data_IF_778909440078
#
_entry.id   IF_778909440078
#
_cell.length_a   1.000
_cell.length_b   1.000
_cell.length_c   1.000
_cell.angle_alpha   90.00
_cell.angle_beta   90.00
_cell.angle_gamma   90.00
#
_symmetry.space_group_name_H-M   'P 1'
#
loop_
_entity.id
_entity.type
_entity.pdbx_description
1 polymer ?
#
# COMPACT_ATOMS: atom_id res chain seq x y z
N UNK A 1 5.38 16.12 3.87
CA UNK A 1 6.15 14.90 3.64
C UNK A 1 6.16 14.36 1.66
N UNK A 2 7.27 13.76 1.78
CA UNK A 2 8.05 13.87 -0.01
C UNK A 2 7.65 12.72 -0.43
N UNK A 3 6.88 12.90 -1.24
CA UNK A 3 6.36 11.65 -2.17
C UNK A 3 7.67 10.78 -3.11
N UNK A 4 8.10 9.54 -2.68
CA UNK A 4 9.33 9.12 -3.44
C UNK A 4 8.37 8.60 -4.55
N UNK A 5 9.17 8.54 -5.68
CA UNK A 5 8.73 7.67 -7.18
C UNK A 5 9.03 6.38 -6.42
N UNK A 6 8.27 5.39 -7.22
CA UNK A 6 7.80 3.83 -7.38
C UNK A 6 9.34 3.44 -6.81
N UNK A 7 10.42 3.78 -8.05
CA UNK A 7 11.83 3.78 -7.88
C UNK A 7 12.46 3.79 -6.68
N UNK A 8 12.58 5.16 -6.60
CA UNK A 8 12.71 5.64 -5.22
C UNK A 8 12.52 4.35 -4.07
N UNK A 9 11.44 4.31 -3.61
CA UNK A 9 10.61 3.12 -2.80
C UNK A 9 11.05 1.52 -2.95
N UNK A 10 11.78 1.50 -3.98
CA UNK A 10 12.27 -0.11 -4.50
C UNK A 10 13.75 0.48 -3.96
N UNK A 11 14.54 1.17 -3.96
CA UNK A 11 16.24 1.44 -4.31
C UNK A 11 15.70 1.82 -2.55
N UNK A 12 15.46 2.37 -1.72
CA UNK A 12 15.53 2.24 -0.38
C UNK A 12 15.09 1.52 0.35
N UNK A 13 14.33 0.30 -0.22
CA UNK A 13 13.52 -1.06 0.35
C UNK A 13 14.66 -1.90 -0.04
N UNK A 14 15.69 -1.73 -0.86
CA UNK A 14 16.90 -2.88 -1.32
C UNK A 14 17.66 -2.57 -0.52
N UNK A 15 18.16 -1.66 -0.20
CA UNK A 15 18.95 -0.69 0.59
C UNK A 15 18.92 -1.25 1.87
N UNK A 16 17.62 -1.21 2.67
CA UNK A 16 17.35 -1.57 3.91
C UNK A 16 17.23 -2.96 4.19
N UNK A 17 18.78 -2.83 5.36
CA UNK A 17 18.82 -4.27 6.42
C UNK A 17 17.96 -4.50 7.47
N UNK A 18 17.34 -5.14 7.44
CA UNK A 18 16.60 -4.92 9.16
C UNK A 18 17.38 -5.59 10.00
N UNK A 19 17.95 -6.70 9.63
CA UNK A 19 19.27 -7.55 10.84
C UNK A 19 19.70 -6.35 11.47
N UNK A 20 20.53 -5.61 10.33
CA UNK A 20 21.95 -4.75 10.75
C UNK A 20 21.47 -2.99 10.13
N UNK A 21 20.29 -2.78 11.09
CA UNK A 21 20.22 -1.36 10.61
C UNK A 21 21.43 -0.35 10.50
N UNK A 22 21.14 0.91 9.41
CA UNK A 22 22.15 1.45 8.80
C UNK A 22 23.59 0.72 8.57
N UNK A 23 23.17 -0.45 8.18
CA UNK A 23 24.63 -0.87 7.25
C UNK A 23 24.84 -0.56 6.39
N UNK A 24 25.97 -0.62 5.31
CA UNK A 24 26.52 -0.43 3.90
C UNK A 24 24.99 -1.65 3.54
N UNK A 25 24.71 -1.26 2.10
CA UNK A 25 24.33 -2.67 1.28
C UNK A 25 25.32 -3.45 0.88
N UNK A 26 25.36 -4.25 0.53
CA UNK A 26 26.10 -5.43 0.15
C UNK A 26 26.38 -5.38 -1.64
N UNK A 27 27.78 -5.76 -2.28
CA UNK A 27 27.61 -5.38 -3.30
C UNK A 27 26.84 -6.69 -3.86
N UNK A 28 26.19 -7.67 -4.20
CA UNK A 28 25.44 -7.86 -4.69
C UNK A 28 24.19 -7.52 -4.96
N UNK A 29 23.82 -6.70 -4.03
CA UNK A 29 22.56 -5.87 -4.01
C UNK A 29 22.71 -4.57 -5.09
N UNK A 30 24.18 -4.06 -4.95
CA UNK A 30 24.85 -3.04 -5.72
C UNK A 30 24.05 -3.78 -7.29
N UNK A 31 25.11 -4.26 -7.95
CA UNK A 31 24.99 -5.34 -8.58
C UNK A 31 23.76 -5.53 -9.40
N UNK A 32 22.90 -6.02 -8.75
CA UNK A 32 21.34 -6.04 -9.18
C UNK A 32 20.73 -4.69 -9.41
N UNK A 33 21.01 -4.11 -8.75
CA UNK A 33 20.22 -2.63 -8.76
C UNK A 33 20.57 -2.12 -10.58
N UNK A 34 21.74 -2.09 -10.57
CA UNK A 34 22.57 -1.38 -11.75
C UNK A 34 21.97 -2.38 -13.23
N UNK A 35 21.98 -3.58 -12.79
CA UNK A 35 21.44 -4.49 -13.98
C UNK A 35 19.91 -4.61 -14.34
N UNK A 36 19.57 -3.88 -12.93
CA UNK A 36 17.63 -3.58 -13.04
C UNK A 36 17.06 -2.34 -13.60
N UNK A 37 18.21 -1.09 -13.36
CA UNK A 37 17.74 0.01 -13.78
C UNK A 37 19.27 0.97 -14.45
N UNK A 38 20.36 0.47 -14.39
CA UNK A 38 21.52 1.17 -15.18
C UNK A 38 22.11 2.41 -13.67
N UNK A 39 23.45 2.00 -14.30
CA UNK A 39 24.33 3.09 -13.19
C UNK A 39 23.93 4.27 -13.16
N UNK A 40 23.91 5.03 -14.49
CA UNK A 40 23.09 6.24 -14.25
C UNK A 40 22.30 6.77 -13.83
N UNK A 41 20.98 5.56 -13.90
CA UNK A 41 19.91 6.15 -13.06
C UNK A 41 20.24 5.56 -11.63
N UNK A 42 20.67 4.56 -11.16
CA UNK A 42 21.00 4.73 -9.75
C UNK A 42 21.75 5.52 -9.17
N UNK A 43 22.54 6.31 -9.71
CA UNK A 43 23.17 7.21 -9.78
C UNK A 43 22.99 8.50 -9.31
N UNK A 44 21.70 8.93 -9.95
CA UNK A 44 20.99 10.17 -9.97
C UNK A 44 19.51 9.91 -8.77
N UNK A 45 19.54 8.51 -8.61
CA UNK A 45 18.11 8.26 -7.57
C UNK A 45 19.26 8.35 -6.32
N UNK A 46 20.60 7.80 -6.09
CA UNK A 46 20.97 7.82 -5.00
C UNK A 46 21.11 9.14 -3.97
N UNK A 47 21.78 10.00 -5.53
CA UNK A 47 22.05 11.69 -5.29
C UNK A 47 20.64 12.20 -4.43
N UNK A 48 19.80 11.87 -5.14
CA UNK A 48 18.22 12.60 -5.19
C UNK A 48 17.91 11.79 -3.44
N UNK A 49 18.14 10.53 -2.72
CA UNK A 49 17.72 10.01 -1.81
C UNK A 49 19.40 10.76 -0.43
N UNK A 50 20.38 10.93 -0.96
CA UNK A 50 20.71 11.92 -0.04
C UNK A 50 20.61 13.29 0.06
N UNK A 51 20.11 14.02 -1.00
CA UNK A 51 19.64 15.53 -1.37
C UNK A 51 18.20 15.35 -0.14
N UNK A 52 17.67 13.89 -0.02
CA UNK A 52 16.19 14.06 0.90
C UNK A 52 16.75 13.79 2.30
N UNK A 53 18.07 13.39 2.55
CA UNK A 53 18.48 13.04 4.07
C UNK A 53 17.70 11.35 4.10
N UNK A 54 17.82 10.47 3.45
CA UNK A 54 17.16 9.23 3.24
C UNK A 54 18.19 8.27 3.08
N UNK A 55 19.23 8.47 1.99
CA UNK A 55 21.05 7.72 2.15
C UNK A 55 21.93 8.62 3.22
N UNK A 56 23.25 8.22 3.77
CA UNK A 56 24.11 8.50 4.02
C UNK A 56 24.65 9.69 3.04
N UNK A 57 25.03 10.76 3.16
CA UNK A 57 26.03 11.22 2.17
C UNK A 57 27.39 11.37 1.80
N UNK A 58 27.85 9.85 2.63
CA UNK A 58 28.88 9.40 1.75
C UNK A 58 28.94 8.75 0.95
N UNK A 59 27.97 8.30 0.77
CA UNK A 59 27.47 7.69 -0.38
C UNK A 59 27.80 8.19 -1.80
N UNK A 60 28.36 9.51 -1.70
CA UNK A 60 28.36 10.23 -3.21
C UNK A 60 30.26 11.19 -2.78
N UNK A 61 30.58 10.61 -3.71
CA UNK A 61 32.26 10.86 -3.90
C UNK A 61 32.31 12.43 -4.86
N UNK A 62 32.73 13.48 -4.57
CA UNK A 62 32.88 14.63 -5.59
C UNK A 62 34.10 14.67 -6.19
N UNK A 63 33.93 14.69 -7.42
CA UNK A 63 34.78 14.54 -8.32
C UNK A 63 35.36 16.34 -9.14
N UNK A 64 36.52 16.97 -8.86
CA UNK A 64 36.66 18.21 -9.94
C UNK A 64 36.67 18.04 -11.06
N UNK A 65 36.45 17.26 -12.13
CA UNK A 65 36.44 16.98 -13.29
C UNK A 65 35.18 16.41 -14.14
N UNK A 66 34.61 15.33 -12.86
CA UNK A 66 33.40 14.80 -13.67
C UNK A 66 32.33 14.89 -12.42
N UNK A 67 32.38 15.57 -11.95
CA UNK A 67 30.95 16.31 -10.51
C UNK A 67 31.41 15.41 -9.74
N UNK A 68 30.43 13.89 -9.53
CA UNK A 68 30.02 13.05 -8.46
C UNK A 68 29.89 11.47 -9.22
N UNK A 69 29.70 10.66 -8.26
CA UNK A 69 30.01 9.28 -8.36
C UNK A 69 29.49 8.45 -7.26
N UNK A 70 28.87 7.25 -7.41
CA UNK A 70 28.69 6.37 -6.17
C UNK A 70 29.83 6.01 -5.36
N UNK A 71 29.98 6.18 -3.92
CA UNK A 71 30.99 5.01 -3.23
C UNK A 71 29.82 3.97 -2.69
N UNK A 72 30.58 3.05 -3.63
CA UNK A 72 30.06 1.29 -3.15
C UNK A 72 29.89 1.03 -1.76
N UNK A 73 30.84 1.46 -1.24
CA UNK A 73 31.01 0.83 0.26
C UNK A 73 30.21 1.71 1.30
N UNK A 74 29.69 2.96 0.89
CA UNK A 74 29.16 3.58 1.77
C UNK A 74 27.67 3.78 1.61
N UNK A 75 27.13 3.45 0.48
CA UNK A 75 25.53 3.24 0.45
C UNK A 75 24.57 2.66 1.77
N UNK A 76 24.31 3.58 2.55
CA UNK A 76 23.60 2.84 3.38
C UNK A 76 22.47 3.84 3.95
N UNK A 77 21.30 3.61 4.72
CA UNK A 77 19.94 4.85 5.17
C UNK A 77 20.40 5.57 6.23
N UNK A 78 20.22 6.57 6.32
CA UNK A 78 20.36 7.28 7.42
C UNK A 78 19.03 6.78 8.75
N UNK A 79 19.43 7.19 9.87
CA UNK A 79 17.92 6.85 10.56
C UNK A 79 16.47 6.90 10.07
N UNK A 80 16.49 8.37 9.08
CA UNK A 80 15.33 9.27 8.62
C UNK A 80 15.01 8.10 7.85
N UNK A 81 16.04 7.19 7.01
CA UNK A 81 15.73 6.86 5.56
C UNK A 81 15.11 5.07 5.93
N UNK A 82 15.87 4.75 7.41
CA UNK A 82 15.47 3.16 8.26
C UNK A 82 13.82 3.66 8.63
N UNK A 83 13.42 4.88 9.28
CA UNK A 83 12.38 5.27 9.53
C UNK A 83 11.42 5.00 8.55
N UNK A 84 11.45 6.00 7.13
CA UNK A 84 11.03 5.64 6.45
C UNK A 84 10.70 4.09 5.62
N UNK A 85 11.49 3.58 5.17
CA UNK A 85 11.39 2.09 4.64
C UNK A 85 10.95 1.50 6.02
N UNK A 86 10.73 1.39 7.30
CA UNK A 86 9.80 0.88 7.88
C UNK A 86 8.44 1.37 8.36
N UNK A 87 8.36 2.68 7.70
CA UNK A 87 7.12 3.18 8.23
C UNK A 87 5.96 2.35 8.28
N UNK A 88 5.92 1.89 6.45
CA UNK A 88 4.98 1.03 5.76
C UNK A 88 5.52 -0.55 6.04
N UNK A 89 5.86 -0.82 7.63
CA UNK A 89 6.91 -2.47 8.31
C UNK A 89 5.42 -1.92 9.47
N UNK A 90 5.87 -1.23 10.26
CA UNK A 90 4.15 -0.76 11.03
C UNK A 90 3.14 -1.25 10.31
N UNK A 91 2.81 -0.23 9.22
CA UNK A 91 1.57 -0.04 8.06
C UNK A 91 1.20 -1.66 7.64
N UNK A 92 2.45 -2.15 6.86
CA UNK A 92 2.50 -3.59 6.80
C UNK A 92 2.07 -4.65 7.26
N UNK A 93 2.35 -4.77 8.61
CA UNK A 93 1.51 -5.49 9.54
C UNK A 93 0.34 -5.10 9.99
N UNK A 94 -0.19 -3.99 9.68
CA UNK A 94 -1.79 -3.43 9.64
C UNK A 94 -2.45 -3.55 8.60
N UNK A 95 -2.36 -3.97 7.30
CA UNK A 95 -3.18 -4.34 6.07
C UNK A 95 -4.39 -3.87 6.21
N UNK A 96 -4.38 -2.55 7.09
CA UNK A 96 -6.00 -1.79 7.51
C UNK A 96 -6.14 -0.73 6.21
N UNK A 97 -6.91 -0.78 5.32
CA UNK A 97 -7.03 -0.16 4.29
C UNK A 97 -8.11 0.80 5.36
N UNK A 98 -7.32 2.32 5.50
CA UNK A 98 -8.38 2.70 6.01
C UNK A 98 -9.30 3.69 5.47
N UNK A 99 -10.73 3.18 5.07
CA UNK A 99 -12.00 3.56 4.42
C UNK A 99 -12.14 4.47 5.46
N UNK A 100 -12.38 5.78 5.03
CA UNK A 100 -13.05 6.85 5.87
C UNK A 100 -14.72 6.76 5.49
N UNK A 101 -15.48 6.14 5.99
CA UNK A 101 -17.01 6.22 5.51
C UNK A 101 -17.30 6.82 6.73
N UNK A 102 -17.92 7.47 5.90
CA UNK A 102 -19.01 8.80 6.20
C UNK A 102 -20.06 8.51 7.21
N UNK A 103 -20.50 8.92 8.57
CA UNK A 103 -21.80 8.39 8.85
C UNK A 103 -23.15 7.88 8.57
N UNK A 104 -23.38 9.15 7.18
CA UNK A 104 -24.43 8.85 6.32
C UNK A 104 -24.23 7.66 5.17
N UNK A 105 -23.12 7.06 5.24
CA UNK A 105 -23.12 5.73 4.76
C UNK A 105 -23.31 4.56 5.46
N UNK A 106 -22.81 4.66 6.83
CA UNK A 106 -23.32 3.39 7.78
C UNK A 106 -25.07 3.70 7.76
N UNK A 107 -25.36 4.74 8.37
CA UNK A 107 -26.81 4.78 8.39
C UNK A 107 -27.78 4.40 7.04
N UNK A 108 -27.67 4.58 5.89
CA UNK A 108 -27.86 3.99 4.70
C UNK A 108 -27.81 2.42 4.84
N UNK A 109 -26.64 2.28 5.18
CA UNK A 109 -26.44 0.37 5.48
C UNK A 109 -27.51 -0.39 6.03
N UNK A 110 -27.43 0.69 7.23
CA UNK A 110 -28.49 -0.03 8.13
C UNK A 110 -29.53 -0.11 7.83
N UNK A 111 -29.99 1.22 7.65
CA UNK A 111 -31.91 1.24 6.34
C UNK A 111 -31.40 -0.31 5.48
N UNK A 112 -30.58 -0.49 4.52
CA UNK A 112 -30.63 -1.70 3.55
C UNK A 112 -30.95 -3.01 4.29
N UNK A 113 -30.06 -2.96 4.89
CA UNK A 113 -30.13 -4.08 6.09
C UNK A 113 -31.76 -4.69 7.00
N UNK A 114 -31.90 -3.13 7.49
CA UNK A 114 -33.35 -3.20 8.09
C UNK A 114 -35.05 -3.64 7.10
N UNK A 115 -34.26 -3.11 5.83
CA UNK A 115 -35.46 -2.99 4.56
C UNK A 115 -35.23 -4.79 3.95
N UNK A 116 -34.18 -5.37 4.14
CA UNK A 116 -33.38 -6.49 3.18
C UNK A 116 -34.52 -7.24 3.95
N UNK A 117 -34.87 -8.79 2.76
CA UNK A 117 -35.80 -9.56 2.94
C UNK A 117 -35.08 -10.84 3.52
N UNK A 118 -34.25 -10.70 4.55
CA UNK A 118 -32.96 -11.39 5.31
C UNK A 118 -34.11 -12.27 6.60
N UNK A 119 -33.75 -13.03 7.46
CA UNK A 119 -33.67 -13.34 8.61
C UNK A 119 -33.79 -12.75 9.58
N UNK A 120 -34.53 -12.16 10.48
CA UNK A 120 -33.97 -11.25 12.00
C UNK A 120 -32.93 -11.53 12.77
N UNK A 121 -32.57 -13.05 12.66
CA UNK A 121 -31.51 -13.72 13.05
C UNK A 121 -29.95 -13.07 12.65
N UNK A 122 -30.25 -12.80 10.98
CA UNK A 122 -29.47 -12.28 10.28
C UNK A 122 -29.07 -11.02 10.39
N UNK A 123 -29.89 -10.42 10.34
CA UNK A 123 -30.41 -8.61 10.35
C UNK A 123 -29.50 -8.22 11.61
N UNK A 124 -29.86 -8.83 12.79
CA UNK A 124 -29.27 -8.73 13.74
C UNK A 124 -27.83 -9.12 14.08
N UNK A 125 -27.29 -10.08 13.50
CA UNK A 125 -26.04 -10.33 12.93
C UNK A 125 -25.29 -9.41 12.19
N UNK A 126 -25.61 -8.84 10.68
CA UNK A 126 -24.82 -7.86 10.45
C UNK A 126 -24.81 -6.36 10.98
N UNK A 127 -26.16 -6.21 11.97
CA UNK A 127 -26.13 -5.02 12.42
C UNK A 127 -25.32 -4.40 13.56
N UNK A 128 -25.00 -5.99 14.34
CA UNK A 128 -24.37 -5.42 15.14
C UNK A 128 -22.52 -5.80 14.74
N UNK A 129 -22.12 -6.50 13.69
CA UNK A 129 -21.09 -6.70 13.04
C UNK A 129 -20.64 -5.01 12.38
N UNK A 130 -21.79 -4.29 11.97
CA UNK A 130 -21.50 -2.75 11.89
C UNK A 130 -20.89 -1.98 12.61
N UNK A 131 -21.65 -2.44 13.75
CA UNK A 131 -21.33 -1.73 15.10
C UNK A 131 -19.93 -1.89 15.93
N UNK A 132 -18.87 -2.69 15.66
CA UNK A 132 -18.10 -3.73 16.21
C UNK A 132 -16.76 -3.81 15.06
N UNK A 133 -17.21 -3.76 13.83
CA UNK A 133 -16.36 -3.79 12.71
C UNK A 133 -16.35 -2.64 11.87
N UNK A 134 -17.35 -2.03 11.81
CA UNK A 134 -17.59 -0.83 10.64
C UNK A 134 -17.84 -1.74 9.27
N UNK A 135 -18.65 -0.82 8.27
CA UNK A 135 -19.19 -1.10 7.19
C UNK A 135 -18.16 -1.93 6.41
N UNK A 136 -16.85 -2.07 6.54
CA UNK A 136 -16.16 -2.54 5.61
C UNK A 136 -15.80 -4.30 5.63
N UNK A 137 -15.99 -4.81 7.11
CA UNK A 137 -16.56 -6.30 7.24
C UNK A 137 -18.10 -6.37 7.35
N UNK A 138 -19.06 -5.91 7.18
CA UNK A 138 -20.41 -5.93 6.54
C UNK A 138 -20.50 -5.87 5.04
N UNK A 139 -19.94 -4.91 4.21
CA UNK A 139 -19.57 -5.33 2.95
C UNK A 139 -19.06 -6.35 2.51
N UNK A 140 -17.68 -6.71 3.30
CA UNK A 140 -17.19 -8.29 2.89
C UNK A 140 -18.13 -9.53 3.20
N UNK A 141 -18.83 -9.69 4.50
CA UNK A 141 -19.83 -10.57 4.66
C UNK A 141 -21.02 -10.58 3.49
N UNK A 142 -21.47 -9.20 3.08
CA UNK A 142 -22.62 -9.45 1.91
C UNK A 142 -22.42 -9.71 0.70
N UNK A 143 -21.39 -9.53 0.16
CA UNK A 143 -20.58 -10.19 -0.93
C UNK A 143 -20.44 -11.80 -0.62
N UNK A 144 -20.04 -12.16 0.76
CA UNK A 144 -19.88 -13.60 0.44
C UNK A 144 -20.90 -14.42 0.68
N UNK A 145 -22.15 -13.50 1.48
CA UNK A 145 -23.45 -13.88 1.28
C UNK A 145 -24.05 -14.01 -0.22
N UNK A 146 -23.89 -13.25 -0.64
CA UNK A 146 -24.78 -13.01 -2.06
C UNK A 146 -23.11 -13.98 -2.96
N UNK A 147 -22.27 -14.28 -2.88
CA UNK A 147 -21.75 -15.92 -3.92
C UNK A 147 -22.16 -16.64 -3.05
N UNK A 148 -22.32 -17.12 -1.86
CA UNK A 148 -22.82 -18.21 -0.95
C UNK A 148 -24.05 -18.98 -1.51
N UNK A 149 -24.76 -17.50 -1.55
CA UNK A 149 -26.41 -17.69 -2.18
C UNK A 149 -26.61 -17.08 -3.78
N UNK A 150 -26.52 -18.24 -4.47
CA UNK A 150 -26.43 -18.09 -5.94
C UNK A 150 -27.42 -17.69 -6.40
N UNK A 151 -29.25 -17.78 -5.72
CA UNK A 151 -29.61 -16.81 -6.62
C UNK A 151 -29.58 -15.46 -6.56
N UNK A 152 -29.09 -15.02 -5.14
CA UNK A 152 -28.64 -13.69 -4.79
C UNK A 152 -27.78 -13.06 -5.87
N UNK A 153 -26.47 -13.31 -5.46
CA UNK A 153 -25.46 -13.52 -6.35
C UNK A 153 -25.73 -12.97 -7.92
N UNK A 154 -26.82 -13.75 -8.82
CA UNK A 154 -27.34 -14.01 -10.00
C UNK A 154 -28.40 -12.46 -10.37
N UNK A 155 -29.03 -12.63 -9.08
CA UNK A 155 -29.81 -11.25 -9.23
C UNK A 155 -29.05 -10.16 -9.29
N UNK A 156 -28.25 -9.69 -8.88
CA UNK A 156 -27.20 -8.61 -8.37
C UNK A 156 -26.20 -8.71 -9.86
N UNK A 157 -25.70 -9.81 -10.59
CA UNK A 157 -24.85 -9.41 -11.28
C UNK A 157 -26.16 -9.48 -12.46
N UNK A 158 -27.07 -9.64 -12.66
CA UNK A 158 -28.05 -9.39 -13.42
C UNK A 158 -28.37 -8.01 -13.28
N UNK A 159 -28.76 -7.16 -12.11
CA UNK A 159 -29.01 -6.17 -12.03
C UNK A 159 -27.52 -5.30 -12.32
N UNK A 160 -26.42 -5.37 -12.48
CA UNK A 160 -25.47 -4.85 -12.50
C UNK A 160 -24.60 -4.86 -14.11
N UNK A 161 -24.98 -5.64 -14.11
CA UNK A 161 -25.16 -6.33 -16.06
C UNK A 161 -26.52 -4.62 -16.80
N UNK A 162 -27.34 -4.92 -16.22
CA UNK A 162 -28.70 -4.00 -16.80
C UNK A 162 -28.28 -2.72 -16.82
N UNK A 163 -27.81 -2.41 -15.90
CA UNK A 163 -27.17 -1.03 -15.29
C UNK A 163 -25.92 -0.29 -16.75
N UNK A 164 -25.28 -1.74 -16.75
CA UNK A 164 -24.14 -1.27 -17.74
C UNK A 164 -24.42 -1.52 -19.22
N UNK A 165 -25.91 -2.07 -19.52
CA UNK A 165 -25.81 -2.55 -21.14
C UNK A 165 -27.18 -1.86 -21.39
N UNK A 166 -27.46 -1.03 -20.05
CA UNK A 166 -28.97 0.13 -20.65
C UNK A 166 -29.69 -0.29 -20.78
N UNK A 167 -30.39 -1.60 -20.21
CA UNK A 167 -31.62 -2.04 -19.87
C UNK A 167 -32.36 -1.59 -18.91
N UNK A 168 -33.53 -0.52 -18.77
CA UNK A 168 -34.30 -0.32 -18.14
C UNK A 168 -35.32 -1.08 -18.69
N UNK A 169 -36.04 -1.35 -17.46
CA UNK A 169 -37.31 -2.55 -17.52
C UNK A 169 -38.38 -1.38 -17.32
#
# INVERSE_FOLDING_TARGET
MRVLSERQNMIINTINNRDFLMSPMSKEKYNELIEQIGEDALTNEIYYLVQAGLVDRKAIIHSKTSGFFLDEENISLTAAGVDYANADAIGNKLNVVNIQIHQNTLDKLESMIKASDISDAEKKSLLQLIKEKGSDAVIGRMVDYAFANVGIATKLFVEAAKDKLGFHD
#
